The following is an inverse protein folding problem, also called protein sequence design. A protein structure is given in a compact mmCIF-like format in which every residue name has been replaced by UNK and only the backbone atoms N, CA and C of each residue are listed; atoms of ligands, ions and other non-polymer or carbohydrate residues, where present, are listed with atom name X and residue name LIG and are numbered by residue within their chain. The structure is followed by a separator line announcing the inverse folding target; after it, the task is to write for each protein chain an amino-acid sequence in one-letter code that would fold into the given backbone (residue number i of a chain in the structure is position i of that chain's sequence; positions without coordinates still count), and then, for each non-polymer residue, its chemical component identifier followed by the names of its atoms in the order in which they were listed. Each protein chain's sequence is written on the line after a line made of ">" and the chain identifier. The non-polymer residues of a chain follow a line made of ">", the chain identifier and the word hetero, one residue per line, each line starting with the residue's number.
data_IF_729232875430
#
_entry.id   IF_729232875430
#
_cell.length_a   1.000
_cell.length_b   1.000
_cell.length_c   1.000
_cell.angle_alpha   90.00
_cell.angle_beta   90.00
_cell.angle_gamma   90.00
#
_symmetry.space_group_name_H-M   'P 1'
#
loop_
_entity.id
_entity.type
_entity.pdbx_description
1 polymer ?
#
# COMPACT_ATOMS: atom_id res chain seq x y z
N UNK A 1 -0.50 46.34 23.85
CA UNK A 1 -1.77 45.64 24.53
C UNK A 1 -2.45 44.77 23.29
N UNK A 2 -2.00 43.75 22.56
CA UNK A 2 -1.43 42.56 22.83
C UNK A 2 -1.04 42.24 21.57
N UNK A 3 0.61 41.64 21.35
CA UNK A 3 1.07 41.02 20.28
C UNK A 3 1.37 39.34 20.47
N UNK A 4 0.55 39.20 20.10
CA UNK A 4 1.06 37.52 20.39
C UNK A 4 0.79 36.62 18.89
N UNK A 5 1.71 35.79 19.01
CA UNK A 5 1.58 34.71 17.61
C UNK A 5 1.17 33.48 17.74
N UNK A 6 1.13 32.93 16.69
CA UNK A 6 0.89 31.45 16.88
C UNK A 6 0.73 30.98 15.45
N UNK A 7 1.79 31.00 15.10
CA UNK A 7 2.68 29.76 14.98
C UNK A 7 2.27 28.68 12.97
N UNK A 8 3.17 28.78 12.90
CA UNK A 8 3.84 28.09 10.89
C UNK A 8 2.47 26.83 11.00
N UNK A 9 1.47 26.71 10.14
CA UNK A 9 0.57 26.25 9.38
C UNK A 9 1.79 24.73 8.99
N UNK A 10 2.27 23.97 10.32
CA UNK A 10 2.40 22.76 10.18
C UNK A 10 1.71 22.25 9.59
N UNK A 11 2.09 21.59 7.94
CA UNK A 11 1.36 20.68 7.15
C UNK A 11 1.45 19.78 7.70
N UNK A 12 0.32 19.12 8.21
CA UNK A 12 0.40 17.44 8.80
C UNK A 12 0.61 16.82 7.29
N UNK A 13 1.50 15.98 6.95
CA UNK A 13 1.80 14.99 6.27
C UNK A 13 0.80 14.24 6.82
N UNK A 14 -0.15 14.18 7.02
CA UNK A 14 -1.27 13.09 7.33
C UNK A 14 -1.01 11.93 6.43
N UNK A 15 -0.31 11.32 6.60
CA UNK A 15 -0.06 9.74 5.79
C UNK A 15 -1.63 9.40 6.10
N UNK A 16 -2.58 10.06 5.08
CA UNK A 16 -3.77 9.37 5.05
C UNK A 16 -3.61 8.37 4.06
N UNK A 17 -3.58 7.39 4.38
CA UNK A 17 -4.45 6.36 3.73
C UNK A 17 -5.02 5.21 4.27
N UNK A 18 -5.91 5.54 5.41
CA UNK A 18 -7.11 5.10 5.78
C UNK A 18 -7.08 3.50 4.11
N UNK A 19 -7.36 2.41 4.92
CA UNK A 19 -6.42 1.23 4.17
C UNK A 19 -7.75 0.79 3.06
N UNK A 20 -8.51 1.73 2.55
CA UNK A 20 -9.24 1.46 1.48
C UNK A 20 -8.46 1.94 0.08
N UNK A 21 -8.10 3.17 0.47
CA UNK A 21 -7.52 4.04 -0.61
C UNK A 21 -6.17 3.22 -1.23
N UNK A 22 -5.23 2.45 -0.27
CA UNK A 22 -4.34 1.82 -0.59
C UNK A 22 -4.19 1.14 -1.40
N UNK A 23 -5.22 0.03 -1.36
CA UNK A 23 -5.66 -1.37 -1.74
C UNK A 23 -5.98 -0.46 -3.52
N UNK A 24 -7.35 -0.03 -3.68
CA UNK A 24 -7.25 0.13 -4.83
C UNK A 24 -6.33 0.49 -6.13
N UNK A 25 -5.34 1.86 -5.38
CA UNK A 25 -3.90 1.99 -5.67
C UNK A 25 -3.37 1.28 -6.22
N UNK A 26 -2.79 -0.37 -5.06
CA UNK A 26 -2.31 -1.31 -5.38
C UNK A 26 -2.80 -2.74 -6.07
N UNK A 27 -3.78 -2.97 -6.16
CA UNK A 27 -4.71 -3.77 -6.75
C UNK A 27 -5.01 -3.66 -8.48
N UNK A 28 -5.73 -2.46 -8.29
CA UNK A 28 -6.43 -2.46 -9.77
C UNK A 28 -5.87 -1.99 -10.83
N UNK A 29 -4.00 -1.65 -11.11
CA UNK A 29 -3.06 -1.73 -12.09
C UNK A 29 -3.67 -3.47 -12.81
N UNK A 30 -3.20 -4.23 -11.83
CA UNK A 30 -2.36 -5.51 -11.89
C UNK A 30 -4.47 -6.61 -12.40
N UNK A 31 -5.31 -5.76 -11.29
CA UNK A 31 -7.09 -6.84 -12.18
C UNK A 31 -7.18 -6.10 -13.51
N UNK A 32 -6.38 -4.82 -13.85
CA UNK A 32 -7.18 -4.42 -15.12
C UNK A 32 -5.81 -5.27 -16.60
N UNK A 33 -5.13 -6.04 -15.76
CA UNK A 33 -3.98 -7.01 -17.02
C UNK A 33 -4.80 -8.40 -17.15
N UNK A 34 -5.32 -8.21 -18.53
CA UNK A 34 -6.48 -9.30 -18.60
C UNK A 34 -5.58 -10.67 -19.49
N UNK A 35 -4.96 -11.40 -18.59
CA UNK A 35 -3.67 -12.76 -18.68
C UNK A 35 -4.17 -13.37 -17.29
N UNK A 36 -3.53 -14.64 -17.72
CA UNK A 36 -3.87 -15.74 -16.82
C UNK A 36 -2.18 -16.10 -16.12
N UNK A 37 -1.25 -14.87 -16.30
CA UNK A 37 0.39 -14.43 -15.43
C UNK A 37 -0.28 -14.50 -14.15
N UNK A 38 0.80 -15.16 -12.84
CA UNK A 38 0.44 -14.95 -11.68
C UNK A 38 1.02 -13.62 -11.38
N UNK A 39 0.23 -13.05 -10.38
CA UNK A 39 0.44 -11.41 -9.87
C UNK A 39 0.47 -11.16 -8.65
N UNK A 40 1.69 -10.21 -8.49
CA UNK A 40 1.71 -10.26 -6.47
C UNK A 40 1.77 -8.49 -6.54
N UNK A 41 1.35 -8.31 -4.97
CA UNK A 41 1.47 -7.19 -4.45
C UNK A 41 2.35 -7.54 -3.33
N UNK A 42 3.72 -7.36 -3.76
CA UNK A 42 4.54 -7.41 -2.71
C UNK A 42 4.58 -6.21 -1.38
N UNK A 43 4.94 -6.10 -0.20
CA UNK A 43 5.05 -5.38 0.34
C UNK A 43 5.75 -5.58 1.78
N UNK A 44 5.82 -4.22 2.77
CA UNK A 44 6.61 -4.36 3.92
C UNK A 44 5.57 -3.97 5.10
N UNK A 45 4.35 -3.44 4.39
CA UNK A 45 2.88 -3.65 5.78
C UNK A 45 2.70 -4.80 6.47
N UNK A 46 2.09 -5.21 7.15
CA UNK A 46 1.73 -6.07 8.44
C UNK A 46 0.58 -6.20 8.37
N UNK A 47 0.23 -5.14 8.16
CA UNK A 47 -1.66 -5.08 8.32
C UNK A 47 -2.83 -5.82 7.11
N UNK A 48 -2.23 -6.31 6.06
CA UNK A 48 -2.63 -6.66 4.80
C UNK A 48 -2.25 -7.36 4.10
N UNK A 49 -3.14 -9.17 4.28
CA UNK A 49 -2.55 -10.18 3.87
C UNK A 49 -3.65 -11.01 2.73
N UNK A 50 -4.50 -10.26 2.78
CA UNK A 50 -5.77 -11.31 1.84
C UNK A 50 -5.41 -10.89 0.24
N UNK A 51 -5.39 -12.05 -0.20
CA UNK A 51 -5.38 -11.80 -1.83
C UNK A 51 -6.66 -11.62 -2.44
N UNK A 52 -6.23 -10.89 -3.58
CA UNK A 52 -7.62 -10.32 -4.19
C UNK A 52 -8.06 -10.62 -5.68
N UNK A 53 -8.98 -11.08 -6.17
CA UNK A 53 -9.34 -11.49 -7.53
C UNK A 53 -8.25 -13.00 -8.21
N UNK A 54 -7.16 -13.32 -7.42
CA UNK A 54 -6.11 -13.90 -8.26
C UNK A 54 -4.88 -13.16 -7.74
N UNK A 55 -4.84 -11.79 -7.61
CA UNK A 55 -3.42 -11.42 -7.43
C UNK A 55 -3.47 -11.54 -5.80
N UNK A 56 -1.93 -12.24 -5.86
CA UNK A 56 -1.35 -12.56 -4.41
C UNK A 56 -0.56 -11.64 -3.93
N UNK A 57 -1.05 -11.80 -2.66
CA UNK A 57 0.03 -10.62 -1.76
C UNK A 57 0.94 -11.43 -0.73
N UNK A 58 1.89 -10.80 -1.24
CA UNK A 58 3.59 -11.41 -0.65
C UNK A 58 4.38 -10.44 0.63
N UNK A 59 4.65 -10.68 2.01
CA UNK A 59 5.34 -10.09 2.52
C UNK A 59 6.88 -10.07 1.76
N UNK A 60 7.36 -9.08 1.85
CA UNK A 60 8.71 -8.53 1.14
C UNK A 60 9.76 -9.78 1.63
N UNK A 61 9.67 -9.95 3.02
CA UNK A 61 10.59 -11.21 3.56
C UNK A 61 10.46 -12.00 3.33
N UNK A 62 9.33 -12.57 2.53
CA UNK A 62 9.01 -14.02 2.29
C UNK A 62 8.75 -14.10 0.79
N UNK A 63 9.05 -12.91 0.32
CA UNK A 63 9.16 -13.15 -1.57
C UNK A 63 10.59 -12.91 -1.27
N UNK A 64 11.52 -12.93 -1.06
CA UNK A 64 12.92 -12.90 -1.24
C UNK A 64 13.45 -14.17 -1.17
N UNK A 65 12.71 -15.17 -0.22
CA UNK A 65 12.93 -15.98 0.66
C UNK A 65 12.72 -17.27 -0.25
N UNK A 66 11.74 -17.25 -1.08
CA UNK A 66 11.29 -18.31 -2.28
C UNK A 66 12.08 -18.74 -3.11
N UNK A 67 12.00 -19.98 -3.20
CA UNK A 67 12.41 -20.53 -4.49
C UNK A 67 11.42 -20.92 -5.91
N UNK A 68 10.39 -19.76 -5.47
CA UNK A 68 9.31 -20.01 -6.54
C UNK A 68 9.49 -19.41 -8.07
N UNK A 69 10.85 -18.90 -8.50
CA UNK A 69 10.90 -18.30 -9.51
C UNK A 69 12.39 -18.67 -10.04
#
# INVERSE_FOLDING_TARGET
>A
MESSVLAGRRVKHQHADSGAGTLEREFAPLLAIKDNYPKYVVTMDDFWRDNVDGVKHKQLAEFLLTDEF
#
